data_IF_086518411943
#
_entry.id   IF_086518411943
#
_cell.length_a   1.000
_cell.length_b   1.000
_cell.length_c   1.000
_cell.angle_alpha   90.00
_cell.angle_beta   90.00
_cell.angle_gamma   90.00
#
_symmetry.space_group_name_H-M   'P 1'
#
loop_
_entity.id
_entity.type
_entity.pdbx_description
1 polymer ?
#
# COMPACT_ATOMS: atom_id res chain seq x y z
N UNK A 1 -13.15 11.83 -7.42
CA UNK A 1 -14.09 10.64 -6.61
C UNK A 1 -13.53 10.24 -5.22
N UNK A 2 -13.65 10.86 -4.20
CA UNK A 2 -13.67 9.88 -2.90
C UNK A 2 -14.78 9.11 -2.58
N UNK A 3 -14.86 7.52 -3.15
CA UNK A 3 -15.81 7.05 -3.07
C UNK A 3 -16.04 6.96 -1.30
N UNK A 4 -15.64 6.98 -1.02
CA UNK A 4 -15.58 6.62 0.77
C UNK A 4 -16.75 7.05 1.31
N UNK A 5 -16.61 8.64 0.92
CA UNK A 5 -17.51 9.78 1.16
C UNK A 5 -18.63 9.91 0.37
N UNK A 6 -18.72 9.24 -0.10
CA UNK A 6 -19.74 9.69 -1.52
C UNK A 6 -20.65 8.37 -1.23
N UNK A 7 -20.34 7.44 -0.77
CA UNK A 7 -21.18 6.05 -0.58
C UNK A 7 -22.05 5.83 1.16
N UNK A 8 -21.46 6.55 1.78
CA UNK A 8 -21.46 6.74 3.08
C UNK A 8 -23.09 7.26 3.20
N UNK A 9 -24.34 7.01 2.35
CA UNK A 9 -25.44 7.82 1.97
C UNK A 9 -25.44 9.17 1.86
N UNK A 10 -25.88 9.25 0.54
CA UNK A 10 -26.89 10.58 0.18
C UNK A 10 -27.68 9.37 -1.13
N UNK A 11 -28.86 10.03 -1.24
CA UNK A 11 -29.63 9.39 -2.25
C UNK A 11 -29.04 9.77 -3.58
N UNK A 12 -29.42 8.83 -4.59
CA UNK A 12 -29.27 9.00 -5.99
C UNK A 12 -28.99 10.17 -6.82
N UNK A 13 -29.66 11.11 -6.27
CA UNK A 13 -29.59 12.66 -6.84
C UNK A 13 -28.78 13.51 -6.10
N UNK A 14 -28.56 13.44 -5.09
CA UNK A 14 -27.37 14.72 -4.46
C UNK A 14 -26.08 13.66 -4.78
N UNK A 15 -26.07 12.67 -4.64
CA UNK A 15 -24.32 11.86 -5.26
C UNK A 15 -24.15 12.29 -6.85
N UNK A 16 -25.25 11.95 -7.60
CA UNK A 16 -25.03 12.83 -8.65
C UNK A 16 -24.57 14.42 -8.92
N UNK A 17 -25.30 15.54 -8.02
CA UNK A 17 -25.04 16.74 -8.03
C UNK A 17 -23.34 17.02 -7.47
N UNK A 18 -23.22 15.96 -6.07
CA UNK A 18 -21.67 16.27 -5.52
C UNK A 18 -20.60 16.03 -6.74
N UNK A 19 -21.13 14.80 -7.32
CA UNK A 19 -20.28 14.48 -8.67
C UNK A 19 -19.94 15.78 -9.72
N UNK A 20 -21.31 16.30 -10.33
CA UNK A 20 -20.99 17.10 -11.50
C UNK A 20 -19.69 18.27 -10.35
N UNK A 21 -20.60 18.60 -9.30
CA UNK A 21 -19.96 20.25 -8.73
C UNK A 21 -18.49 19.52 -8.11
N UNK A 22 -17.55 18.83 -8.24
CA UNK A 22 -16.59 18.03 -8.12
C UNK A 22 -15.65 18.20 -9.51
N UNK A 23 -16.47 17.74 -10.56
CA UNK A 23 -15.98 18.01 -11.83
C UNK A 23 -15.98 19.11 -12.29
N UNK A 24 -16.60 20.24 -12.08
CA UNK A 24 -16.60 21.51 -12.37
C UNK A 24 -15.77 22.10 -11.59
N UNK A 25 -15.55 22.11 -10.42
CA UNK A 25 -14.23 22.79 -9.27
C UNK A 25 -13.00 21.72 -10.27
N UNK A 26 -12.86 20.68 -10.41
CA UNK A 26 -11.76 20.32 -11.48
C UNK A 26 -11.46 20.84 -12.59
N UNK A 27 -12.28 21.16 -13.37
CA UNK A 27 -12.22 22.20 -14.58
C UNK A 27 -11.77 23.67 -14.43
N UNK A 28 -12.53 24.23 -13.19
CA UNK A 28 -11.57 25.29 -13.21
C UNK A 28 -10.55 25.16 -12.37
N UNK A 29 -10.20 24.14 -11.73
CA UNK A 29 -8.36 24.54 -11.32
C UNK A 29 -7.43 23.92 -12.42
N UNK A 30 -7.78 23.09 -13.40
CA UNK A 30 -7.22 22.42 -14.81
C UNK A 30 -7.47 23.39 -15.79
N UNK A 31 -8.20 24.22 -15.89
CA UNK A 31 -8.17 25.57 -16.52
C UNK A 31 -7.68 26.73 -16.21
N UNK A 32 -7.24 27.34 -14.75
CA UNK A 32 -6.68 27.93 -14.14
C UNK A 32 -5.02 27.75 -14.09
N UNK A 33 -4.76 26.24 -13.89
CA UNK A 33 -3.09 25.66 -13.99
C UNK A 33 -2.53 25.66 -15.50
N UNK A 34 -3.11 25.48 -16.38
CA UNK A 34 -3.14 25.29 -17.70
C UNK A 34 -1.64 23.75 -18.13
N UNK A 35 -2.21 22.90 -17.55
CA UNK A 35 -0.96 21.54 -17.57
C UNK A 35 -1.14 21.00 -19.16
N UNK A 36 0.15 20.82 -19.60
CA UNK A 36 0.14 19.81 -20.69
C UNK A 36 -0.84 18.24 -20.49
N UNK A 37 -0.62 17.95 -19.06
CA UNK A 37 -1.45 16.45 -18.93
C UNK A 37 -1.23 16.48 -17.66
N UNK A 38 -2.67 15.54 -17.21
CA UNK A 38 -3.27 15.65 -16.17
C UNK A 38 -3.18 13.62 -15.53
N UNK A 39 -2.08 14.07 -14.38
CA UNK A 39 -1.74 12.73 -13.79
C UNK A 39 -2.60 12.70 -12.44
N UNK A 40 -3.56 11.37 -12.30
CA UNK A 40 -4.10 11.33 -11.62
C UNK A 40 -4.43 9.68 -11.10
N UNK A 41 -4.04 10.03 -9.21
CA UNK A 41 -4.36 8.82 -8.21
C UNK A 41 -5.96 8.51 -7.96
N UNK A 42 -6.26 7.20 -9.15
CA UNK A 42 -7.59 6.69 -9.75
C UNK A 42 -8.63 7.66 -9.64
N UNK A 43 -8.58 8.73 -8.91
CA UNK A 43 -9.35 10.11 -8.48
C UNK A 43 -9.81 10.39 -11.01
N UNK A 44 -11.15 9.58 -10.80
CA UNK A 44 -12.26 9.97 -11.37
C UNK A 44 -12.52 10.61 -12.26
N UNK A 45 -12.73 11.81 -11.41
CA UNK A 45 -13.89 13.43 -11.19
C UNK A 45 -12.28 14.05 -12.31
N UNK A 46 -11.23 14.05 -11.73
CA UNK A 46 -9.96 15.14 -12.45
C UNK A 46 -9.43 14.14 -14.09
N UNK A 47 -9.79 13.12 -14.15
CA UNK A 47 -9.54 11.85 -15.21
C UNK A 47 -10.61 12.84 -16.38
N UNK A 48 -12.24 12.74 -15.83
CA UNK A 48 -13.09 13.06 -16.34
C UNK A 48 -12.99 15.18 -16.96
N UNK A 49 -12.93 15.59 -16.20
CA UNK A 49 -12.51 17.12 -16.34
C UNK A 49 -11.27 17.19 -17.46
N UNK A 50 -10.30 16.51 -17.13
CA UNK A 50 -9.12 16.35 -18.40
C UNK A 50 -9.28 16.16 -19.55
N UNK A 51 -10.89 15.31 -19.68
CA UNK A 51 -11.17 15.03 -20.90
C UNK A 51 -12.31 15.89 -21.67
N UNK A 52 -12.53 16.77 -20.75
CA UNK A 52 -13.98 18.08 -21.21
C UNK A 52 -12.82 18.90 -21.52
N UNK A 53 -12.11 18.96 -21.43
CA UNK A 53 -10.92 20.08 -21.72
C UNK A 53 -10.00 19.56 -22.85
N UNK A 54 -9.74 18.46 -23.17
CA UNK A 54 -9.50 17.68 -24.32
C UNK A 54 -7.85 17.54 -23.85
N UNK A 55 -7.46 17.25 -22.66
CA UNK A 55 -6.09 17.52 -21.86
C UNK A 55 -5.50 16.07 -21.83
N UNK A 56 -4.12 15.53 -22.38
CA UNK A 56 -4.08 14.29 -22.31
C UNK A 56 -3.78 13.98 -20.39
N UNK A 57 -3.93 12.41 -20.72
CA UNK A 57 -4.38 12.06 -18.96
C UNK A 57 -3.44 10.54 -18.79
N UNK A 58 -3.09 10.60 -17.44
CA UNK A 58 -2.41 9.58 -16.60
C UNK A 58 -3.08 8.79 -15.93
N UNK A 59 -3.31 7.10 -15.72
CA UNK A 59 -4.04 7.22 -14.40
C UNK A 59 -2.87 6.35 -13.66
N UNK A 60 -2.81 6.63 -12.63
CA UNK A 60 -1.94 5.62 -11.35
C UNK A 60 -3.08 5.12 -10.68
N UNK A 61 -3.12 3.63 -10.50
CA UNK A 61 -3.82 2.76 -9.94
C UNK A 61 -3.17 1.52 -9.35
N UNK A 62 -3.64 1.14 -8.16
CA UNK A 62 -3.00 0.32 -7.69
C UNK A 62 -4.60 -1.23 -7.92
N UNK A 63 -5.35 -0.53 -8.20
CA UNK A 63 -7.13 -1.16 -8.05
C UNK A 63 -7.74 -0.86 -8.92
N UNK A 64 -8.04 -1.25 -9.85
CA UNK A 64 -8.99 -1.60 -10.63
C UNK A 64 -10.77 -2.05 -10.17
N UNK A 65 -10.70 -3.10 -9.70
CA UNK A 65 -11.67 -3.49 -8.97
C UNK A 65 -12.05 -2.89 -7.48
N UNK A 66 -12.76 -2.42 -6.98
CA UNK A 66 -13.27 -1.98 -5.58
C UNK A 66 -14.04 -3.09 -5.32
N UNK A 67 -13.59 -4.00 -4.54
CA UNK A 67 -15.28 -4.67 -3.83
C UNK A 67 -15.89 -3.69 -2.25
N UNK A 68 -16.95 -3.79 -2.60
CA UNK A 68 -17.69 -2.90 -1.71
C UNK A 68 -18.74 -4.06 -0.76
N UNK A 69 -18.08 -4.42 0.04
CA UNK A 69 -18.76 -5.28 0.85
C UNK A 69 -19.92 -4.29 1.96
N UNK A 70 -21.37 -5.23 1.34
CA UNK A 70 -22.48 -4.90 2.14
C UNK A 70 -23.34 -5.85 2.84
N UNK A 71 -23.80 -5.23 4.10
CA UNK A 71 -24.14 -6.22 5.27
C UNK A 71 -25.80 -6.27 4.91
N UNK A 72 -26.75 -5.97 3.92
CA UNK A 72 -27.83 -5.94 4.25
C UNK A 72 -28.93 -6.53 3.06
N UNK A 73 -30.07 -7.35 3.21
CA UNK A 73 -31.12 -8.15 2.71
C UNK A 73 -31.29 -8.13 1.02
N UNK A 74 -30.85 -7.25 0.46
CA UNK A 74 -31.17 -7.14 -1.04
C UNK A 74 -29.72 -7.35 -2.28
N UNK A 75 -29.40 -8.08 -1.81
CA UNK A 75 -27.84 -8.60 -2.87
C UNK A 75 -28.05 -8.43 -3.91
N UNK A 76 -29.07 -9.16 -4.85
CA UNK A 76 -29.20 -9.20 -6.02
C UNK A 76 -28.67 -7.83 -7.26
N UNK A 77 -30.25 -7.03 -6.54
CA UNK A 77 -30.34 -5.99 -7.38
C UNK A 77 -29.10 -4.76 -6.80
N UNK A 78 -28.60 -4.64 -5.43
CA UNK A 78 -27.62 -4.30 -5.15
C UNK A 78 -26.24 -4.57 -6.01
N UNK A 79 -25.68 -5.68 -6.18
CA UNK A 79 -24.71 -6.59 -6.89
C UNK A 79 -24.87 -5.95 -8.30
N UNK A 80 -25.80 -5.65 -8.84
CA UNK A 80 -26.48 -5.65 -10.40
C UNK A 80 -25.80 -3.80 -10.29
N UNK A 81 -26.54 -3.14 -9.84
CA UNK A 81 -26.04 -1.62 -9.38
C UNK A 81 -24.89 -1.36 -9.51
N UNK A 82 -24.37 -2.01 -8.69
CA UNK A 82 -22.46 -2.28 -8.14
C UNK A 82 -21.92 -2.51 -9.23
N UNK A 83 -22.17 -3.53 -10.16
CA UNK A 83 -21.45 -3.86 -10.86
C UNK A 83 -21.81 -2.96 -12.32
N UNK A 84 -22.82 -2.14 -12.64
CA UNK A 84 -23.05 -1.46 -13.74
C UNK A 84 -22.09 0.43 -13.00
N UNK A 85 -21.61 0.53 -11.93
CA UNK A 85 -21.28 1.69 -11.53
C UNK A 85 -19.64 1.43 -11.13
N UNK A 86 -19.22 0.52 -11.05
CA UNK A 86 -17.95 -0.16 -11.25
C UNK A 86 -17.04 -0.31 -12.75
N UNK A 87 -18.07 -0.64 -13.43
CA UNK A 87 -18.11 -1.09 -14.96
C UNK A 87 -17.72 0.49 -15.68
N UNK A 88 -18.46 1.72 -15.14
CA UNK A 88 -18.34 2.97 -15.85
C UNK A 88 -17.33 3.80 -15.01
N UNK A 89 -17.02 3.26 -14.02
CA UNK A 89 -15.67 3.92 -13.29
C UNK A 89 -14.61 3.18 -13.79
N UNK A 90 -14.14 1.68 -13.94
CA UNK A 90 -13.30 1.18 -15.10
C UNK A 90 -12.87 1.68 -16.54
N UNK A 91 -14.17 1.68 -16.79
CA UNK A 91 -14.03 3.07 -18.14
C UNK A 91 -13.52 4.63 -17.97
N UNK A 92 -13.71 5.02 -16.60
CA UNK A 92 -13.00 6.27 -17.26
C UNK A 92 -11.61 6.22 -16.49
N UNK A 93 -11.42 5.31 -16.35
CA UNK A 93 -9.56 4.25 -15.55
C UNK A 93 -9.36 4.55 -16.65
N UNK A 94 -9.30 3.27 -17.44
CA UNK A 94 -9.17 2.57 -18.91
C UNK A 94 -9.19 3.90 -20.41
N UNK A 95 -9.76 4.76 -20.50
CA UNK A 95 -10.01 5.39 -21.43
C UNK A 95 -9.12 6.75 -21.47
N UNK A 96 -7.98 6.57 -20.82
CA UNK A 96 -6.33 7.47 -20.70
C UNK A 96 -5.46 7.11 -21.29
N UNK A 97 -4.48 7.58 -21.76
CA UNK A 97 -2.94 7.73 -22.40
C UNK A 97 -2.67 6.62 -22.09
N UNK A 98 -2.30 6.53 -20.98
CA UNK A 98 -1.14 5.64 -19.94
C UNK A 98 -2.44 4.75 -18.37
N UNK A 99 -2.16 3.89 -18.09
CA UNK A 99 -2.35 3.33 -16.88
C UNK A 99 -0.63 2.97 -16.18
N UNK A 100 -0.52 3.58 -15.48
CA UNK A 100 0.63 3.42 -14.73
C UNK A 100 0.04 2.48 -13.42
N UNK A 101 0.73 1.32 -13.04
CA UNK A 101 0.51 0.96 -12.10
C UNK A 101 2.08 0.85 -10.77
N UNK A 102 1.91 1.50 -10.21
CA UNK A 102 3.54 1.63 -8.83
C UNK A 102 3.55 0.36 -8.19
N UNK A 103 3.41 -0.84 -8.84
CA UNK A 103 3.47 -2.91 -8.28
C UNK A 103 4.80 -3.28 -9.52
N UNK A 104 5.08 -3.94 -8.70
CA UNK A 104 6.37 -4.99 -9.92
C UNK A 104 5.41 -5.66 -11.15
N UNK A 105 6.34 -5.62 -11.92
CA UNK A 105 5.70 -6.37 -12.92
C UNK A 105 5.31 -7.98 -13.13
N UNK A 106 4.45 -8.48 -13.78
CA UNK A 106 4.15 -10.28 -13.66
C UNK A 106 5.45 -10.74 -13.75
N UNK A 107 5.96 -11.84 -13.16
CA UNK A 107 4.76 -12.65 -12.16
C UNK A 107 4.88 -11.66 -10.57
N UNK A 108 5.15 -10.92 -10.22
CA UNK A 108 5.94 -10.54 -9.14
C UNK A 108 4.67 -9.63 -8.93
N UNK A 109 3.90 -8.71 -9.53
CA UNK A 109 2.53 -8.06 -9.19
C UNK A 109 1.88 -8.35 -7.66
N UNK A 110 2.09 -7.74 -7.01
CA UNK A 110 1.65 -7.75 -5.49
C UNK A 110 -0.11 -7.35 -5.43
N UNK A 111 -0.98 -6.56 -6.10
CA UNK A 111 -1.86 -6.38 -6.28
C UNK A 111 -2.93 -6.79 -7.22
N UNK A 112 -1.89 -7.81 -8.18
CA UNK A 112 -2.73 -9.16 -8.74
C UNK A 112 -3.96 -9.10 -8.93
N UNK A 113 -4.59 -9.55 -7.68
CA UNK A 113 -6.19 -10.21 -7.70
C UNK A 113 -7.00 -8.59 -7.85
N UNK A 114 -6.65 -7.78 -7.18
CA UNK A 114 -7.46 -6.16 -7.17
C UNK A 114 -6.97 -5.28 -8.93
N UNK A 115 -6.43 -5.98 -9.68
CA UNK A 115 -5.92 -4.76 -10.65
C UNK A 115 -6.71 -5.92 -12.21
N UNK A 116 -7.98 -6.93 -11.79
CA UNK A 116 -8.35 -7.28 -13.15
C UNK A 116 -8.72 -6.44 -14.01
N UNK A 117 -7.95 -5.58 -15.13
CA UNK A 117 -8.02 -5.21 -16.51
C UNK A 117 -8.67 -6.02 -17.23
N UNK A 118 -9.79 -5.42 -17.79
CA UNK A 118 -10.04 -5.87 -19.37
C UNK A 118 -8.59 -6.10 -20.31
N UNK A 119 -8.63 -7.37 -21.10
CA UNK A 119 -7.58 -7.61 -22.27
C UNK A 119 -7.61 -6.36 -22.82
N UNK A 120 -8.64 -5.63 -23.31
CA UNK A 120 -8.58 -4.63 -24.52
C UNK A 120 -7.74 -3.67 -23.98
N UNK A 121 -7.29 -3.15 -22.77
CA UNK A 121 -6.90 -1.84 -22.06
C UNK A 121 -5.48 -2.26 -22.06
N UNK A 122 -5.06 -3.46 -22.53
CA UNK A 122 -3.69 -3.92 -21.73
C UNK A 122 -2.43 -3.20 -22.20
N UNK A 123 -2.76 -2.78 -23.90
CA UNK A 123 -1.23 -2.24 -24.57
C UNK A 123 -1.30 -0.73 -23.66
N UNK A 124 -2.37 -0.09 -22.53
CA UNK A 124 -2.18 0.75 -22.04
C UNK A 124 -1.61 0.71 -20.80
N UNK A 125 -1.61 -0.30 -20.24
CA UNK A 125 -0.74 -0.69 -18.73
C UNK A 125 0.91 -0.81 -19.15
N UNK A 126 1.49 -0.21 -17.98
CA UNK A 126 2.95 0.24 -18.03
C UNK A 126 3.11 -0.52 -15.75
N UNK A 127 3.22 -1.50 -15.81
CA UNK A 127 3.98 -2.01 -14.99
C UNK A 127 5.20 -1.07 -14.15
N UNK A 128 5.43 0.22 -13.61
CA UNK A 128 6.13 0.84 -13.20
C UNK A 128 7.69 0.64 -12.01
N UNK A 129 6.99 -0.49 -11.18
CA UNK A 129 7.67 -0.46 -10.29
C UNK A 129 7.15 -0.05 -8.84
N UNK A 130 7.54 -0.53 -7.59
CA UNK A 130 6.82 0.89 -6.09
C UNK A 130 8.16 1.98 -6.45
N UNK A 131 6.80 3.01 -6.39
CA UNK A 131 7.96 4.61 -5.75
C UNK A 131 7.97 4.89 -4.70
N UNK A 132 9.26 4.42 -4.55
CA UNK A 132 10.07 4.72 -3.39
C UNK A 132 10.50 6.09 -3.09
N UNK A 133 10.88 6.84 -1.81
CA UNK A 133 11.47 7.64 -1.73
C UNK A 133 12.80 7.35 -1.37
N UNK A 134 12.93 6.39 -0.86
CA UNK A 134 14.33 6.39 -0.39
C UNK A 134 14.99 4.71 -0.76
N UNK A 135 15.45 4.24 -1.40
CA UNK A 135 16.40 2.73 -1.82
C UNK A 135 17.32 2.42 -1.09
N UNK A 136 17.40 1.43 -0.87
CA UNK A 136 18.39 0.35 0.50
C UNK A 136 20.10 0.83 -0.31
N UNK A 137 20.20 0.78 -1.32
CA UNK A 137 21.35 1.43 -1.83
C UNK A 137 21.22 2.61 -1.38
N UNK A 138 20.82 3.63 -0.88
CA UNK A 138 21.23 5.11 -0.61
C UNK A 138 21.31 4.64 0.69
N UNK A 139 21.13 3.80 1.71
CA UNK A 139 21.18 3.73 3.08
C UNK A 139 22.46 3.21 3.61
N UNK A 140 23.11 3.71 4.75
CA UNK A 140 23.95 2.87 4.97
C UNK A 140 23.65 0.95 5.22
N UNK A 141 25.09 0.15 5.50
CA UNK A 141 24.37 -1.30 5.47
C UNK A 141 24.20 -1.35 7.15
N UNK A 142 23.17 -2.49 7.29
CA UNK A 142 22.60 -3.05 8.27
C UNK A 142 22.80 -2.53 9.58
N UNK A 143 24.23 -3.64 9.72
CA UNK A 143 24.97 -3.08 11.49
C UNK A 143 25.48 -1.43 11.52
N UNK A 144 25.46 -0.53 10.62
CA UNK A 144 25.55 0.91 10.69
C UNK A 144 24.72 1.42 10.78
N UNK A 145 23.40 1.01 10.24
CA UNK A 145 22.35 1.79 10.76
C UNK A 145 21.82 1.06 12.23
N UNK A 146 21.98 -0.31 12.67
CA UNK A 146 21.57 -0.52 14.17
C UNK A 146 22.54 0.05 14.88
N UNK A 147 23.79 0.31 14.73
CA UNK A 147 24.31 1.47 15.67
C UNK A 147 23.85 2.60 15.82
N UNK A 148 23.30 3.11 14.97
CA UNK A 148 23.21 4.63 14.52
C UNK A 148 21.56 4.56 15.15
N UNK A 149 20.91 4.05 15.34
CA UNK A 149 19.70 3.79 15.96
C UNK A 149 19.84 3.30 16.69
N UNK A 150 20.74 3.37 17.83
CA UNK A 150 20.58 2.26 19.15
C UNK A 150 20.00 1.10 19.55
N UNK A 151 19.73 0.06 18.07
CA UNK A 151 19.47 -1.05 18.23
C UNK A 151 20.65 -2.45 18.47
N UNK A 152 20.24 -3.21 18.85
CA UNK A 152 21.51 -4.63 18.67
C UNK A 152 22.09 -5.00 18.01
N UNK A 153 23.20 -5.41 17.44
CA UNK A 153 23.49 -5.56 16.95
C UNK A 153 23.35 -7.41 16.50
N UNK A 154 23.32 -8.05 17.18
CA UNK A 154 23.39 -9.82 17.33
C UNK A 154 21.97 -10.27 17.56
N UNK A 155 20.98 -9.80 18.41
CA UNK A 155 19.57 -9.92 17.75
C UNK A 155 18.62 -9.62 17.00
N UNK A 156 17.63 -10.55 16.60
CA UNK A 156 16.80 -10.44 15.74
C UNK A 156 15.72 -9.18 15.96
N UNK A 157 15.71 -8.18 15.05
CA UNK A 157 15.05 -6.88 15.11
C UNK A 157 13.56 -7.04 14.42
N UNK A 158 11.97 -7.17 15.26
CA UNK A 158 11.25 -6.75 14.73
C UNK A 158 10.94 -5.44 14.42
N UNK A 159 10.24 -4.88 13.24
CA UNK A 159 10.07 -3.91 12.55
C UNK A 159 8.40 -3.80 12.36
N UNK A 160 7.41 -2.79 13.47
CA UNK A 160 6.06 -2.83 13.34
C UNK A 160 5.80 -1.39 12.55
N UNK A 161 6.15 -1.18 11.05
CA UNK A 161 5.30 -0.01 10.73
C UNK A 161 3.92 0.24 11.02
N UNK A 162 2.85 0.67 11.59
CA UNK A 162 1.37 0.31 11.84
C UNK A 162 0.94 1.71 11.55
N UNK A 163 0.08 1.81 10.38
CA UNK A 163 -0.81 2.69 9.73
C UNK A 163 -2.25 2.71 9.17
N UNK A 164 -3.09 3.13 8.84
CA UNK A 164 -4.20 2.25 8.48
C UNK A 164 -5.73 3.80 9.34
N UNK A 165 -6.80 3.08 8.98
CA UNK A 165 -8.46 3.82 9.45
C UNK A 165 -7.79 4.37 10.88
N UNK A 166 -8.05 5.39 11.57
CA UNK A 166 -7.97 5.50 13.12
C UNK A 166 -8.22 4.59 14.30
N UNK A 167 -9.59 4.00 13.61
CA UNK A 167 -10.30 2.92 14.64
C UNK A 167 -9.67 1.31 14.33
N UNK A 168 -9.30 1.02 13.31
CA UNK A 168 -8.90 0.01 13.07
C UNK A 168 -7.08 0.05 13.58
N UNK A 169 -6.55 0.85 13.32
CA UNK A 169 -4.93 1.36 13.45
C UNK A 169 -4.88 1.40 15.50
N UNK A 170 -6.08 2.05 16.08
CA UNK A 170 -5.50 2.04 17.77
C UNK A 170 -6.43 0.90 17.88
N UNK A 171 -7.21 -0.22 17.36
CA UNK A 171 -7.20 -1.34 18.23
C UNK A 171 -6.26 -2.66 17.83
N UNK A 172 -5.73 -2.69 16.34
CA UNK A 172 -4.37 -2.99 16.09
C UNK A 172 -2.93 -2.83 17.00
N UNK A 173 -2.78 -1.39 17.32
CA UNK A 173 -1.62 -1.20 18.28
C UNK A 173 -1.92 -1.52 19.46
N UNK A 174 -2.81 -1.33 19.65
CA UNK A 174 -3.24 -1.79 21.17
C UNK A 174 -2.94 -3.29 21.24
N UNK A 175 -3.72 -4.13 20.57
CA UNK A 175 -3.50 -5.59 20.69
C UNK A 175 -1.76 -6.06 20.74
N UNK A 176 -0.73 -5.49 19.25
CA UNK A 176 0.29 -6.00 19.40
C UNK A 176 0.88 -5.30 20.47
N UNK A 177 0.74 -4.73 21.20
CA UNK A 177 1.32 -3.60 22.45
C UNK A 177 1.34 -5.01 23.12
N UNK A 178 0.48 -5.46 23.46
CA UNK A 178 -0.12 -6.29 24.64
C UNK A 178 0.79 -7.26 24.36
N UNK A 179 0.47 -8.13 23.01
CA UNK A 179 1.49 -9.40 22.65
C UNK A 179 3.39 -9.05 22.95
N UNK A 180 2.97 -7.79 22.29
CA UNK A 180 4.95 -7.54 22.50
C UNK A 180 5.36 -7.10 23.93
N UNK A 181 4.82 -7.02 24.78
CA UNK A 181 5.17 -6.78 26.12
C UNK A 181 5.50 -8.33 26.57
N UNK A 182 4.80 -9.23 26.20
CA UNK A 182 5.21 -10.49 26.78
C UNK A 182 6.07 -11.32 25.86
N UNK A 183 6.68 -10.76 24.52
CA UNK A 183 7.58 -11.31 23.45
C UNK A 183 8.71 -11.92 24.75
N UNK A 184 9.49 -12.53 24.32
CA UNK A 184 11.14 -12.83 24.87
C UNK A 184 12.02 -12.45 24.63
N UNK A 185 13.00 -12.16 25.93
CA UNK A 185 14.10 -10.95 25.29
C UNK A 185 15.36 -10.99 24.54
N UNK A 186 14.96 -11.80 23.97
CA UNK A 186 16.24 -12.39 22.65
C UNK A 186 15.54 -11.90 21.60
N UNK A 187 14.44 -11.28 21.18
CA UNK A 187 13.68 -10.68 20.07
C UNK A 187 14.03 -8.86 20.65
N UNK A 188 14.25 -7.68 19.43
CA UNK A 188 14.46 -6.41 19.89
C UNK A 188 13.05 -5.85 18.69
N UNK A 189 12.37 -5.03 19.38
CA UNK A 189 10.77 -4.71 18.91
C UNK A 189 10.68 -3.49 18.46
N UNK A 190 10.74 -2.87 17.66
CA UNK A 190 10.27 -1.15 17.05
C UNK A 190 9.13 -0.94 16.33
N UNK A 191 8.27 -0.33 16.89
CA UNK A 191 6.43 -0.37 16.76
C UNK A 191 6.54 1.27 16.34
N UNK A 192 6.13 1.44 15.14
CA UNK A 192 5.38 3.01 14.76
C UNK A 192 3.90 2.75 14.82
N UNK A 193 3.55 3.98 15.92
CA UNK A 193 2.05 4.32 15.94
C UNK A 193 0.80 4.48 14.67
N UNK A 194 1.55 5.36 14.28
CA UNK A 194 1.45 6.03 12.74
C UNK A 194 0.65 7.48 13.50
N UNK A 195 0.81 8.17 14.04
CA UNK A 195 0.31 9.29 14.72
C UNK A 195 1.22 10.57 14.81
N UNK A 196 1.43 11.27 13.34
CA UNK A 196 2.54 12.48 13.20
C UNK A 196 2.65 13.49 13.89
N UNK A 197 1.20 13.77 14.96
CA UNK A 197 1.36 14.68 15.70
C UNK A 197 1.56 14.36 17.59
N UNK A 198 1.47 12.66 17.52
CA UNK A 198 2.06 12.26 18.79
C UNK A 198 3.45 12.40 19.24
N UNK A 199 4.27 13.30 20.09
CA UNK A 199 5.58 13.05 20.05
C UNK A 199 6.23 11.80 20.46
N UNK A 200 7.52 11.18 19.84
CA UNK A 200 7.74 9.83 20.15
C UNK A 200 8.05 10.12 21.53
N UNK A 201 6.93 9.88 22.01
CA UNK A 201 7.64 9.26 23.64
C UNK A 201 8.37 8.13 23.25
N UNK A 202 9.60 7.22 23.87
CA UNK A 202 10.06 6.46 23.15
C UNK A 202 10.13 5.01 24.65
N UNK A 203 8.84 5.33 25.33
CA UNK A 203 8.90 4.55 26.15
C UNK A 203 9.37 3.04 25.96
N UNK A 204 10.50 2.80 26.22
CA UNK A 204 11.44 1.39 26.39
C UNK A 204 10.42 0.35 27.26
N UNK A 205 9.75 -0.58 26.97
CA UNK A 205 9.30 -1.69 28.41
C UNK A 205 10.52 -2.85 27.37
N UNK A 206 11.24 -3.40 28.43
CA UNK A 206 12.30 -4.17 28.00
C UNK A 206 13.19 -4.06 27.04
N UNK A 207 12.51 -4.94 25.92
CA UNK A 207 13.01 -5.16 24.24
C UNK A 207 12.53 -4.27 23.77
N UNK A 208 11.30 -3.47 23.85
CA UNK A 208 10.24 -2.79 22.70
C UNK A 208 10.38 -1.39 23.00
N UNK A 209 10.69 -0.66 21.44
CA UNK A 209 10.69 1.03 21.37
C UNK A 209 9.35 1.12 20.40
N UNK A 210 8.69 2.08 21.11
CA UNK A 210 7.75 2.24 20.14
C UNK A 210 7.72 4.00 20.17
N UNK A 211 7.48 4.00 18.78
CA UNK A 211 7.54 5.61 18.25
C UNK A 211 5.99 5.95 17.64
N UNK A 212 5.28 7.57 17.86
CA UNK A 212 4.08 8.14 16.93
C UNK A 212 4.50 7.89 15.86
N UNK A 213 5.50 8.66 15.57
CA UNK A 213 5.91 8.66 14.12
C UNK A 213 7.25 8.44 13.85
N UNK A 214 7.77 7.62 13.21
CA UNK A 214 9.19 7.71 12.46
C UNK A 214 9.62 8.22 10.82
N UNK A 215 10.19 9.58 10.78
CA UNK A 215 10.27 10.28 9.94
C UNK A 215 11.29 9.56 8.83
N UNK A 216 12.60 9.11 9.59
CA UNK A 216 13.33 8.13 9.21
C UNK A 216 13.22 6.17 8.85
N UNK A 217 12.15 5.91 8.40
CA UNK A 217 11.42 4.63 9.17
C UNK A 217 12.25 3.63 7.66
N UNK A 218 12.83 4.49 6.30
CA UNK A 218 13.57 3.78 5.73
C UNK A 218 14.67 3.30 6.36
N UNK A 219 15.36 3.68 7.61
CA UNK A 219 16.30 3.42 8.41
C UNK A 219 16.00 2.48 9.19
N UNK A 220 14.96 2.11 9.84
CA UNK A 220 14.81 0.93 10.99
C UNK A 220 13.96 -0.32 9.94
N UNK A 221 12.98 0.13 8.64
CA UNK A 221 13.06 -0.76 7.42
C UNK A 221 14.52 -1.59 7.23
N UNK A 222 15.67 -0.90 6.87
CA UNK A 222 16.66 -1.40 6.41
C UNK A 222 17.51 -2.09 7.63
N UNK A 223 17.54 -1.70 8.74
CA UNK A 223 18.51 -2.54 9.93
C UNK A 223 17.42 -3.32 10.23
N UNK A 224 15.90 -3.71 10.37
CA UNK A 224 14.86 -4.74 10.60
C UNK A 224 15.39 -6.15 9.75
N UNK A 225 14.51 -7.03 10.80
CA UNK A 225 15.28 -8.41 10.31
C UNK A 225 13.68 -9.02 9.47
N UNK A 226 12.30 -8.56 10.43
CA UNK A 226 11.27 -9.02 10.09
C UNK A 226 9.85 -7.79 10.46
N UNK A 227 9.51 -7.46 9.20
CA UNK A 227 8.38 -6.52 9.32
C UNK A 227 7.23 -7.07 9.48
N UNK A 228 6.39 -6.45 10.66
CA UNK A 228 5.27 -6.85 10.93
C UNK A 228 3.97 -5.98 10.92
N UNK A 229 3.26 -5.85 9.70
CA UNK A 229 2.36 -5.00 9.99
C UNK A 229 0.96 -5.30 8.51
N UNK A 230 0.14 -4.15 8.41
CA UNK A 230 -1.43 -4.52 7.86
C UNK A 230 -0.99 -5.23 6.51
N UNK A 231 -1.68 -5.98 5.97
CA UNK A 231 -2.10 -6.64 4.25
C UNK A 231 -1.52 -4.89 2.83
N UNK A 232 -1.60 -3.97 3.35
CA UNK A 232 -1.17 -2.77 2.75
C UNK A 232 -0.01 -2.56 1.53
N UNK A 233 -0.48 -2.42 0.36
CA UNK A 233 0.52 -2.45 -1.04
C UNK A 233 1.74 -1.77 -0.39
N UNK A 234 1.70 -0.76 -0.21
CA UNK A 234 2.81 0.14 -0.16
C UNK A 234 3.98 -0.49 1.35
N UNK A 235 3.71 -0.65 2.27
CA UNK A 235 3.96 -1.57 3.64
C UNK A 235 4.78 -2.36 2.20
N UNK A 236 4.27 -3.24 2.08
CA UNK A 236 4.43 -4.52 1.58
C UNK A 236 5.72 -4.47 0.24
N UNK A 237 5.43 -3.97 -0.62
CA UNK A 237 5.89 -3.48 -1.78
C UNK A 237 7.58 -2.53 -1.53
N UNK A 238 7.35 -2.63 -0.42
CA UNK A 238 9.14 -1.30 0.64
C UNK A 238 9.66 -3.01 1.10
N UNK A 239 8.87 -3.35 1.85
CA UNK A 239 9.08 -4.73 2.26
C UNK A 239 10.25 -5.49 1.53
N UNK A 240 9.42 -5.68 0.13
CA UNK A 240 10.26 -6.55 -0.73
C UNK A 240 11.55 -5.75 -1.24
N UNK A 241 11.40 -4.38 -1.39
CA UNK A 241 12.31 -3.64 -1.96
C UNK A 241 13.49 -3.82 -1.17
N UNK A 242 13.65 -3.86 0.08
CA UNK A 242 14.30 -4.22 0.98
C UNK A 242 14.82 -5.03 1.51
N UNK A 243 14.40 -6.61 0.71
CA UNK A 243 14.66 -7.77 1.02
C UNK A 243 14.38 -8.14 2.74
N UNK A 244 13.25 -7.84 2.73
CA UNK A 244 12.56 -8.05 4.01
C UNK A 244 11.09 -9.11 4.45
N UNK A 245 11.21 -10.06 4.96
CA UNK A 245 10.52 -11.23 4.88
C UNK A 245 9.45 -10.29 5.75
N UNK A 246 8.06 -10.15 5.72
CA UNK A 246 6.73 -9.71 6.38
C UNK A 246 5.85 -10.61 7.06
N UNK A 247 5.18 -10.32 7.99
CA UNK A 247 4.04 -11.38 8.61
C UNK A 247 2.50 -9.68 8.90
N UNK A 248 1.86 -10.68 7.66
CA UNK A 248 0.67 -10.17 7.55
C UNK A 248 -0.47 -10.26 8.35
N UNK A 249 -1.11 -9.11 9.35
CA UNK A 249 -1.93 -9.32 10.11
C UNK A 249 -3.42 -8.43 8.83
N UNK A 250 -3.77 -8.84 8.09
CA UNK A 250 -5.26 -8.26 7.37
C UNK A 250 -6.33 -7.95 8.16
N UNK A 251 -6.75 -6.47 7.20
CA UNK A 251 -8.27 -6.36 8.24
C UNK A 251 -9.03 -6.88 7.73
N UNK A 252 -10.00 -7.63 8.83
CA UNK A 252 -10.97 -8.41 8.97
C UNK A 252 -11.64 -8.08 7.15
N UNK A 253 -11.63 -7.02 7.24
CA UNK A 253 -13.26 -6.79 6.09
C UNK A 253 -12.32 -5.54 4.76
N UNK A 254 -11.20 -5.64 5.13
CA UNK A 254 -9.94 -5.55 3.73
C UNK A 254 -10.02 -6.64 2.87
N UNK A 255 -10.67 -6.69 1.76
CA UNK A 255 -10.46 -8.15 0.99
C UNK A 255 -9.12 -7.49 0.02
N UNK A 256 -8.76 -6.52 -0.62
CA UNK A 256 -7.08 -5.85 -1.17
C UNK A 256 -5.96 -6.47 -0.46
N UNK A 257 -6.32 -6.55 1.19
CA UNK A 257 -5.17 -6.52 2.24
C UNK A 257 -4.61 -8.19 2.18
N UNK A 258 -5.86 -8.19 2.23
CA UNK A 258 -6.12 -10.42 2.11
C UNK A 258 -5.17 -11.24 0.75
N UNK A 259 -5.78 -10.44 0.11
CA UNK A 259 -5.28 -10.77 -1.55
C UNK A 259 -3.94 -10.14 -1.87
N UNK A 260 -2.96 -9.27 -1.31
CA UNK A 260 -1.80 -8.64 -1.43
C UNK A 260 -0.98 -10.10 -0.35
N UNK A 261 -1.43 -10.17 0.61
CA UNK A 261 -0.75 -11.06 1.39
C UNK A 261 -0.50 -12.38 0.84
N UNK A 262 -1.53 -12.55 0.32
CA UNK A 262 -1.77 -14.54 -0.35
C UNK A 262 -0.59 -14.36 -1.90
N UNK A 263 -0.82 -13.24 -2.03
CA UNK A 263 0.32 -12.98 -3.30
C UNK A 263 1.84 -12.98 -2.69
N UNK A 264 2.17 -12.23 -1.28
CA UNK A 264 3.15 -12.25 -0.73
C UNK A 264 3.59 -13.72 -0.14
N UNK A 265 2.52 -14.49 -0.16
CA UNK A 265 2.73 -15.89 0.18
C UNK A 265 3.20 -16.59 -0.95
N UNK A 266 2.65 -16.63 -1.79
CA UNK A 266 3.27 -17.15 -2.97
C UNK A 266 4.52 -16.71 -3.51
N UNK A 267 4.72 -15.63 -3.17
CA UNK A 267 6.21 -15.00 -3.87
C UNK A 267 7.42 -15.70 -2.80
N UNK A 268 6.95 -16.24 -1.97
CA UNK A 268 7.66 -16.86 -0.31
C UNK A 268 8.23 -16.37 0.26
N UNK A 269 7.92 -14.96 0.82
CA UNK A 269 8.16 -13.90 1.43
C UNK A 269 7.51 -13.31 2.54
N UNK A 270 6.65 -14.51 2.96
CA UNK A 270 5.42 -13.48 3.89
C UNK A 270 4.55 -15.16 4.81
N UNK A 271 4.35 -14.68 5.89
CA UNK A 271 3.44 -15.20 6.71
C UNK A 271 1.75 -14.26 7.06
N UNK A 272 0.97 -15.37 7.09
CA UNK A 272 -0.75 -14.76 6.85
C UNK A 272 -1.19 -14.81 8.52
N UNK A 273 -1.07 -14.03 9.26
CA UNK A 273 -1.96 -14.24 11.16
C UNK A 273 -3.20 -13.73 10.65
N UNK A 274 -4.79 -14.30 10.63
CA UNK A 274 -6.07 -13.70 10.67
C UNK A 274 -6.24 -12.62 12.04
N UNK A 275 -6.38 -11.80 12.13
CA UNK A 275 -6.73 -10.89 13.13
C UNK A 275 -7.08 -11.64 14.45
N UNK A 276 -8.35 -12.50 14.00
CA UNK A 276 -8.80 -13.47 14.88
C UNK A 276 -7.94 -14.01 15.74
N UNK A 277 -6.88 -14.81 15.31
CA UNK A 277 -6.16 -15.96 15.49
C UNK A 277 -4.79 -14.74 16.03
N UNK A 278 -4.78 -13.59 15.93
CA UNK A 278 -3.30 -13.19 16.34
C UNK A 278 -3.37 -12.89 18.04
N UNK A 279 -2.32 -14.40 18.84
CA UNK A 279 -1.67 -14.09 20.04
C UNK A 279 -0.33 -14.01 19.89
N UNK A 280 0.07 -14.39 21.26
CA UNK A 280 2.10 -14.24 21.54
C UNK A 280 2.31 -15.53 20.75
N UNK A 281 1.38 -16.80 20.76
CA UNK A 281 1.93 -17.91 20.90
C UNK A 281 1.93 -18.15 19.17
N UNK A 282 0.74 -17.51 18.42
CA UNK A 282 1.12 -17.49 16.72
C UNK A 282 1.82 -16.65 16.40
N UNK A 283 2.24 -15.34 16.90
CA UNK A 283 3.23 -14.41 16.22
C UNK A 283 4.50 -15.08 16.20
N UNK A 284 4.66 -15.66 17.91
CA UNK A 284 6.26 -15.74 18.21
C UNK A 284 6.56 -16.69 17.26
N UNK A 285 5.70 -18.12 16.94
CA UNK A 285 5.72 -19.01 15.60
C UNK A 285 6.06 -18.74 14.67
N UNK A 286 4.98 -17.63 14.04
CA UNK A 286 5.65 -17.15 12.62
C UNK A 286 6.81 -15.87 12.46
N UNK A 287 6.93 -15.20 13.71
CA UNK A 287 8.44 -15.02 13.62
C UNK A 287 9.92 -16.01 13.70
N UNK A 288 9.68 -16.77 14.65
CA UNK A 288 10.40 -18.30 14.39
C UNK A 288 11.35 -18.94 13.15
N UNK A 289 9.86 -18.58 12.09
CA UNK A 289 9.79 -19.28 11.00
C UNK A 289 10.24 -18.56 9.88
N UNK A 290 10.27 -16.76 10.27
CA UNK A 290 10.76 -15.82 9.36
C UNK A 290 11.80 -15.64 9.09
N UNK A 291 12.47 -15.96 10.63
CA UNK A 291 14.04 -16.32 11.15
C UNK A 291 14.59 -17.18 10.27
N UNK A 292 14.12 -18.36 9.89
CA UNK A 292 14.91 -19.45 9.02
C UNK A 292 15.31 -18.70 7.88
N UNK A 293 16.70 -19.29 7.50
CA UNK A 293 17.45 -19.14 6.07
C UNK A 293 16.74 -19.32 4.95
N UNK A 294 15.52 -20.04 4.59
CA UNK A 294 14.19 -19.94 3.48
C UNK A 294 13.81 -18.89 3.43
N UNK A 295 12.99 -17.83 4.38
CA UNK A 295 12.40 -16.70 3.94
C UNK A 295 13.32 -15.58 4.10
N UNK A 296 14.41 -15.94 4.68
CA UNK A 296 15.82 -14.44 4.46
C UNK A 296 16.46 -14.69 2.89
N UNK A 297 16.35 -15.67 2.72
CA UNK A 297 16.70 -16.37 0.59
C UNK A 297 15.62 -15.51 0.31
N UNK A 298 15.09 -16.14 0.14
CA UNK A 298 13.46 -15.95 -0.62
C UNK A 298 13.52 -14.37 -0.63
N UNK A 299 13.25 -13.40 0.50
CA UNK A 299 13.67 -12.01 0.32
C UNK A 299 14.54 -11.19 -0.59
N UNK A 300 15.66 -11.98 -0.55
CA UNK A 300 16.92 -11.57 -0.74
C UNK A 300 17.28 -11.56 -2.11
N UNK A 301 16.28 -12.43 -2.91
CA UNK A 301 16.59 -13.27 -4.02
C UNK A 301 15.19 -12.81 -4.90
N UNK A 302 14.52 -12.20 -4.34
CA UNK A 302 13.29 -11.51 -4.59
C UNK A 302 13.70 -9.77 -4.66
N UNK A 303 14.04 -9.22 -3.96
CA UNK A 303 14.80 -8.14 -3.78
C UNK A 303 15.58 -8.28 -5.52
N UNK A 304 16.38 -8.62 -5.59
CA UNK A 304 17.92 -8.43 -6.63
C UNK A 304 16.91 -8.79 -8.01
N UNK A 305 15.83 -9.80 -7.82
CA UNK A 305 14.72 -9.81 -8.94
C UNK A 305 14.39 -8.38 -9.67
N UNK A 306 13.83 -7.39 -8.76
CA UNK A 306 12.69 -6.37 -8.90
C UNK A 306 13.68 -5.22 -8.68
N UNK A 307 14.77 -5.41 -8.45
CA UNK A 307 16.08 -3.54 -8.26
C UNK A 307 15.78 -3.41 -9.50
N UNK A 308 15.58 -3.64 -10.57
CA UNK A 308 15.50 -3.23 -11.86
C UNK A 308 14.58 -2.12 -12.41
N UNK A 309 13.04 -2.26 -11.48
CA UNK A 309 12.02 -1.09 -11.98
C UNK A 309 12.19 0.25 -11.07
N UNK A 310 12.92 1.01 -11.46
CA UNK A 310 13.09 2.32 -10.66
C UNK A 310 11.04 3.18 -10.88
N UNK A 311 10.00 2.69 -10.04
CA UNK A 311 8.83 3.84 -10.54
C UNK A 311 8.97 4.96 -10.65
N UNK A 312 10.00 5.30 -9.82
CA UNK A 312 10.15 7.19 -9.92
C UNK A 312 10.81 7.61 -11.63
N UNK A 313 11.45 6.85 -11.94
CA UNK A 313 12.26 7.23 -13.25
C UNK A 313 11.53 7.02 -14.12
N UNK A 314 10.74 5.67 -14.03
CA UNK A 314 9.51 5.50 -15.16
C UNK A 314 8.34 6.14 -15.80
N UNK A 315 7.81 6.39 -14.18
CA UNK A 315 6.72 7.22 -13.77
C UNK A 315 6.95 8.56 -14.97
N UNK A 316 8.05 9.49 -14.11
CA UNK A 316 8.59 10.72 -15.11
C UNK A 316 9.16 10.62 -16.33
N UNK A 317 9.47 9.50 -17.10
CA UNK A 317 9.94 9.44 -18.49
C UNK A 317 8.21 9.43 -19.01
N UNK A 318 7.36 8.60 -18.58
CA UNK A 318 6.03 8.47 -19.06
C UNK A 318 5.42 9.77 -18.99
N UNK A 319 5.61 10.20 -17.99
CA UNK A 319 4.41 11.58 -17.78
C UNK A 319 4.89 12.97 -19.25
N UNK A 320 6.66 12.88 -19.10
CA UNK A 320 7.45 14.05 -19.59
C UNK A 320 7.32 13.77 -21.12
N UNK A 321 7.04 12.44 -21.65
CA UNK A 321 6.94 11.89 -22.87
C UNK A 321 5.44 12.21 -23.46
N UNK A 322 4.59 11.93 -22.59
CA UNK A 322 2.76 12.86 -23.08
C UNK A 322 2.77 13.84 -22.77
N UNK A 323 2.79 14.79 -22.28
CA UNK A 323 3.30 15.86 -21.72
C UNK A 323 3.19 16.58 -23.11
N UNK A 324 4.67 16.70 -23.89
CA UNK A 324 5.31 16.66 -25.11
C UNK A 324 5.27 16.37 -26.43
N UNK A 325 3.82 15.43 -26.64
CA UNK A 325 2.90 14.63 -27.35
C UNK A 325 2.10 15.69 -27.84
N UNK A 326 1.71 16.92 -27.39
CA UNK A 326 0.87 17.99 -27.27
C UNK A 326 1.24 19.00 -27.54
#
# INVERSE_FOLDING_TARGET
>A
IDFRLTTVDPGPFLTVYKIAKQIDAEIDYIQAFEPDVVVSDSRASSLVAAKFLGIPRICILNQFQVFIPRRNRFLKLARIADATTLTLVGKVWAEVNHILVPDFPPPYTISNKNLHIPKAYHKKITYIGPILPKSSNDLPEKIALRKKLGLPEDKPIIFAPISGPPKERAYFTGLLRQIFSQFPHDYNIVMSLGYPNVKSETPVNGNMIVHGWIPNRFEYLKACDIVISRGGHGTLSQSICYGKPTILIPTPSHTEQFNNAEKAVELGVTEIILQEDLNKQTLLSAVQKLLTTKYQENAKQLQKKIQEWNGLEIATKIITETANKN
#
